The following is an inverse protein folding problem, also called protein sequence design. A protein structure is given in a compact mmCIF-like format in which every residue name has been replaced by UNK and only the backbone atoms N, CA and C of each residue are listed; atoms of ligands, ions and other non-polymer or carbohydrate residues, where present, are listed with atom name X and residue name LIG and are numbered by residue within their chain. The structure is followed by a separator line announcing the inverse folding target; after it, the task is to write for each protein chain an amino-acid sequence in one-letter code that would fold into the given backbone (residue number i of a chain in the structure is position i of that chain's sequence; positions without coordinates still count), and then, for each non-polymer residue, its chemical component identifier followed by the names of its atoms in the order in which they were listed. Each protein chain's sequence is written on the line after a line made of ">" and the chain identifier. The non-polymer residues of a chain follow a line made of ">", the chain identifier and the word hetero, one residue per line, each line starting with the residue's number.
data_IF_262828522977
#
_entry.id   IF_262828522977
#
_cell.length_a   1.000
_cell.length_b   1.000
_cell.length_c   1.000
_cell.angle_alpha   90.00
_cell.angle_beta   90.00
_cell.angle_gamma   90.00
#
_symmetry.space_group_name_H-M   'P 1'
#
loop_
_entity.id
_entity.type
_entity.pdbx_description
1 polymer ?
#
# COMPACT_ATOMS: atom_id res chain seq x y z
N UNK A 1 -16.36 -8.16 -25.29
CA UNK A 1 -16.11 -7.53 -24.09
C UNK A 1 -15.21 -6.06 -24.00
N UNK A 2 -15.70 -5.24 -22.97
CA UNK A 2 -15.18 -3.79 -22.98
C UNK A 2 -13.30 -4.51 -21.81
N UNK A 3 -13.19 -3.10 -22.30
CA UNK A 3 -11.66 -3.46 -21.27
C UNK A 3 -11.68 -3.52 -19.89
N UNK A 4 -12.87 -2.58 -19.26
CA UNK A 4 -13.12 -2.94 -18.31
C UNK A 4 -13.27 -3.59 -17.58
N UNK A 5 -14.30 -4.59 -18.29
CA UNK A 5 -15.24 -5.99 -17.62
C UNK A 5 -13.79 -7.01 -17.50
N UNK A 6 -12.50 -7.25 -18.63
CA UNK A 6 -11.45 -7.87 -18.69
C UNK A 6 -10.78 -7.41 -17.83
N UNK A 7 -10.36 -6.07 -17.21
CA UNK A 7 -9.83 -6.02 -16.39
C UNK A 7 -10.36 -6.49 -14.89
N UNK A 8 -11.28 -5.96 -14.30
CA UNK A 8 -11.83 -7.11 -12.77
C UNK A 8 -11.91 -8.69 -13.27
N UNK A 9 -11.82 -9.15 -14.53
CA UNK A 9 -11.84 -10.48 -14.68
C UNK A 9 -10.36 -10.55 -14.14
N UNK A 10 -9.57 -10.31 -14.55
CA UNK A 10 -8.21 -10.22 -14.93
C UNK A 10 -7.67 -10.29 -12.97
N UNK A 11 -7.95 -9.23 -12.34
CA UNK A 11 -8.03 -9.08 -11.11
C UNK A 11 -9.06 -10.63 -9.98
N UNK A 12 -10.09 -10.50 -10.64
CA UNK A 12 -11.05 -11.78 -9.58
C UNK A 12 -10.23 -13.00 -9.71
N UNK A 13 -9.74 -13.45 -11.22
CA UNK A 13 -8.58 -14.54 -11.52
C UNK A 13 -7.39 -14.65 -10.52
N UNK A 14 -6.78 -13.77 -10.45
CA UNK A 14 -5.33 -13.82 -9.50
C UNK A 14 -6.08 -13.67 -7.98
N UNK A 15 -6.92 -12.63 -7.44
CA UNK A 15 -7.15 -13.18 -6.36
C UNK A 15 -7.85 -14.33 -5.74
N UNK A 16 -8.71 -15.25 -7.05
CA UNK A 16 -9.25 -16.08 -6.66
C UNK A 16 -9.03 -17.70 -7.10
N UNK A 17 -7.31 -17.34 -7.41
CA UNK A 17 -6.59 -18.44 -8.13
C UNK A 17 -6.64 -19.71 -7.97
N UNK A 18 -6.45 -20.07 -6.50
CA UNK A 18 -6.80 -21.65 -5.70
C UNK A 18 -8.03 -22.20 -6.15
N UNK A 19 -8.96 -21.67 -6.64
CA UNK A 19 -10.27 -21.92 -6.84
C UNK A 19 -11.22 -21.56 -5.39
N UNK A 20 -10.59 -21.49 -4.26
CA UNK A 20 -11.18 -21.27 -3.10
C UNK A 20 -12.18 -19.63 -2.65
N UNK A 21 -13.08 -19.79 -1.98
CA UNK A 21 -13.56 -18.45 -1.70
C UNK A 21 -12.66 -18.02 -0.29
N UNK A 22 -12.48 -16.70 -0.53
CA UNK A 22 -11.67 -15.69 0.50
C UNK A 22 -11.93 -14.64 1.37
N UNK A 23 -11.47 -14.73 2.51
CA UNK A 23 -12.15 -13.66 3.39
C UNK A 23 -12.16 -11.88 2.54
N UNK A 24 -12.36 -11.30 2.92
CA UNK A 24 -12.72 -9.97 2.95
C UNK A 24 -10.69 -9.39 2.98
N UNK A 25 -10.54 -9.61 4.20
CA UNK A 25 -8.87 -9.14 4.90
C UNK A 25 -8.09 -10.12 3.96
N UNK A 26 -8.36 -10.77 3.39
CA UNK A 26 -7.21 -11.86 2.62
C UNK A 26 -7.24 -11.26 0.72
N UNK A 27 -8.44 -10.59 0.39
CA UNK A 27 -8.53 -10.15 -1.22
C UNK A 27 -8.11 -8.76 -0.51
N UNK A 28 -7.79 -7.85 -0.08
CA UNK A 28 -7.16 -7.11 0.76
C UNK A 28 -5.80 -6.73 0.65
N UNK A 29 -5.47 -7.98 1.80
CA UNK A 29 -4.16 -8.67 1.72
C UNK A 29 -3.24 -8.73 0.50
N UNK A 30 -4.45 -8.99 -0.45
CA UNK A 30 -3.69 -9.69 -1.97
C UNK A 30 -3.93 -8.27 -3.00
N UNK A 31 -4.51 -7.45 -2.79
CA UNK A 31 -4.61 -6.28 -3.27
C UNK A 31 -3.62 -5.31 -3.26
N UNK A 32 -3.33 -5.03 -1.72
CA UNK A 32 -2.82 -4.00 -1.01
C UNK A 32 -1.01 -4.55 -1.15
N UNK A 33 -0.66 -5.78 -0.75
CA UNK A 33 0.34 -6.14 -0.40
C UNK A 33 1.45 -7.13 -0.89
N UNK A 34 0.38 -8.22 -1.56
CA UNK A 34 0.96 -9.20 -2.15
C UNK A 34 1.65 -8.40 -3.52
N UNK A 35 0.25 -7.76 -4.21
CA UNK A 35 0.26 -7.17 -5.52
C UNK A 35 0.68 -5.92 -5.69
N UNK A 36 1.04 -5.32 -4.74
CA UNK A 36 0.94 -3.82 -4.17
C UNK A 36 0.30 -2.71 -5.50
N UNK A 37 -0.80 -3.25 -5.60
CA UNK A 37 -1.81 -2.36 -6.66
C UNK A 37 -2.12 -1.14 -5.81
N UNK A 38 -2.70 -1.41 -5.06
CA UNK A 38 -3.05 0.14 -4.14
C UNK A 38 -2.91 -0.01 -2.29
N UNK A 39 -3.09 1.33 -1.92
CA UNK A 39 -3.00 1.02 -0.22
C UNK A 39 -4.42 0.10 0.04
N UNK A 40 -4.55 0.22 1.51
CA UNK A 40 -5.40 -0.90 2.26
C UNK A 40 -6.82 -0.36 2.31
N UNK A 41 -6.90 1.18 1.95
CA UNK A 41 -8.08 2.08 2.01
C UNK A 41 -9.23 1.89 0.66
N UNK A 42 -7.70 1.87 -0.50
CA UNK A 42 -9.05 1.93 -1.59
C UNK A 42 -9.05 0.80 -1.63
N UNK A 43 -8.21 -0.74 -1.46
CA UNK A 43 -8.54 -2.31 -1.65
C UNK A 43 -9.65 -2.11 -1.04
N UNK A 44 -10.53 -1.59 0.09
CA UNK A 44 -11.24 -2.17 0.89
C UNK A 44 -12.67 -1.59 0.29
N UNK A 45 -12.61 -0.17 -0.09
CA UNK A 45 -13.31 0.59 -1.38
C UNK A 45 -13.59 -0.48 -2.55
N UNK A 46 -12.66 -1.06 -2.84
CA UNK A 46 -12.84 -1.72 -4.20
C UNK A 46 -13.53 -3.15 -4.40
N UNK A 47 -13.11 -3.53 -3.10
CA UNK A 47 -13.74 -4.48 -2.26
C UNK A 47 -15.41 -4.57 -2.32
N UNK A 48 -15.75 -3.59 -1.90
CA UNK A 48 -17.21 -2.91 -1.63
C UNK A 48 -17.97 -2.85 -2.86
N UNK A 49 -17.12 -1.68 -3.74
CA UNK A 49 -17.85 -1.57 -5.17
C UNK A 49 -17.80 -2.56 -5.92
N UNK A 50 -16.74 -3.63 -5.57
CA UNK A 50 -16.91 -5.18 -6.68
C UNK A 50 -18.39 -6.02 -5.97
N UNK A 51 -18.68 -6.11 -4.73
CA UNK A 51 -19.76 -6.58 -4.04
C UNK A 51 -20.94 -5.95 -4.70
N UNK A 52 -20.94 -5.02 -4.64
CA UNK A 52 -22.22 -3.63 -4.89
C UNK A 52 -22.58 -3.56 -6.17
N UNK A 53 -21.71 -3.77 -7.15
CA UNK A 53 -21.84 -3.75 -8.67
C UNK A 53 -22.14 -5.48 -8.97
N UNK A 54 -21.93 -6.15 -7.83
CA UNK A 54 -22.43 -7.80 -8.80
C UNK A 54 -21.22 -8.86 -8.89
N UNK A 55 -19.50 -8.44 -9.00
CA UNK A 55 -18.94 -8.98 -9.38
C UNK A 55 -17.92 -9.93 -8.47
N UNK A 56 -18.41 -9.85 -7.27
CA UNK A 56 -18.21 -10.67 -5.97
C UNK A 56 -19.32 -11.07 -5.60
N UNK A 57 -19.69 -12.12 -5.02
CA UNK A 57 -20.84 -12.55 -4.26
C UNK A 57 -20.17 -13.13 -2.34
N UNK A 58 -20.51 -12.46 -1.58
CA UNK A 58 -20.35 -12.80 -0.23
C UNK A 58 -21.39 -13.29 0.35
N UNK A 59 -20.52 -14.46 0.82
CA UNK A 59 -21.80 -15.77 1.37
C UNK A 59 -21.18 -15.88 3.02
N UNK A 60 -21.75 -14.89 4.30
CA UNK A 60 -21.18 -15.00 5.46
C UNK A 60 -19.95 -14.58 5.78
N UNK A 61 -19.65 -13.50 5.07
CA UNK A 61 -17.59 -13.44 5.24
C UNK A 61 -17.15 -14.38 4.47
N UNK A 62 -17.09 -15.16 3.36
CA UNK A 62 -16.32 -15.78 2.04
C UNK A 62 -16.64 -15.14 1.13
N UNK A 63 -15.95 -14.47 0.78
CA UNK A 63 -15.98 -13.89 -1.03
C UNK A 63 -15.79 -15.00 -2.11
N UNK A 64 -16.34 -14.72 -3.23
CA UNK A 64 -16.40 -15.31 -4.48
C UNK A 64 -16.63 -14.54 -5.34
N UNK A 65 -16.08 -15.11 -7.01
CA UNK A 65 -16.05 -14.39 -7.80
C UNK A 65 -18.06 -15.19 -8.85
N UNK A 66 -18.50 -13.70 -9.35
CA UNK A 66 -19.85 -14.11 -9.59
C UNK A 66 -19.41 -13.64 -11.10
N UNK A 67 -18.55 -14.94 -11.79
CA UNK A 67 -18.25 -14.83 -12.88
C UNK A 67 -17.19 -16.03 -13.43
N UNK A 68 -17.52 -16.46 -14.46
CA UNK A 68 -16.10 -17.29 -14.90
C UNK A 68 -15.23 -16.80 -14.97
N UNK A 69 -13.64 -16.89 -14.07
CA UNK A 69 -12.48 -17.05 -13.93
C UNK A 69 -11.66 -17.59 -14.52
N UNK A 70 -12.20 -18.92 -15.01
CA UNK A 70 -11.16 -20.04 -15.79
C UNK A 70 -10.99 -19.51 -17.19
N UNK A 71 -9.48 -19.97 -17.29
CA UNK A 71 -8.76 -19.13 -18.44
C UNK A 71 -8.44 -18.02 -18.31
N UNK A 72 -8.78 -17.30 -17.43
CA UNK A 72 -7.84 -15.94 -17.59
C UNK A 72 -7.14 -15.90 -17.22
N UNK A 73 -5.72 -15.34 -18.06
CA UNK A 73 -4.71 -14.97 -17.83
C UNK A 73 -4.34 -13.25 -17.76
N UNK A 74 -4.03 -12.86 -16.40
CA UNK A 74 -3.19 -11.74 -16.80
C UNK A 74 -1.85 -11.40 -17.62
N UNK A 75 -1.15 -10.66 -18.45
CA UNK A 75 0.16 -10.36 -19.07
C UNK A 75 0.79 -10.26 -17.92
N UNK A 76 2.21 -10.63 -18.53
CA UNK A 76 3.91 -10.17 -17.57
C UNK A 76 3.48 -8.83 -17.48
N UNK A 77 3.68 -8.53 -15.76
CA UNK A 77 3.66 -6.96 -15.50
C UNK A 77 2.61 -6.44 -15.99
N UNK A 78 1.35 -7.11 -15.99
CA UNK A 78 0.04 -6.03 -16.41
C UNK A 78 -0.34 -5.74 -14.58
N UNK A 79 -0.95 -4.36 -14.19
CA UNK A 79 -1.19 -4.19 -13.01
C UNK A 79 -2.46 -3.39 -13.90
N UNK A 80 -3.44 -3.32 -12.66
CA UNK A 80 -5.17 -2.93 -13.28
C UNK A 80 -5.18 -1.29 -12.77
N UNK A 81 -6.06 -0.69 -13.70
CA UNK A 81 -6.44 0.82 -12.77
C UNK A 81 -7.24 0.47 -11.83
N UNK A 82 -6.51 1.05 -10.93
CA UNK A 82 -7.16 1.31 -9.45
C UNK A 82 -8.48 1.70 -9.53
N UNK A 83 -8.74 2.54 -10.64
CA UNK A 83 -10.11 3.27 -10.49
C UNK A 83 -11.25 2.34 -11.18
N UNK A 84 -10.70 1.26 -11.83
CA UNK A 84 -11.68 0.40 -12.60
C UNK A 84 -11.95 -0.42 -11.35
N UNK A 85 -11.74 -0.34 -9.98
CA UNK A 85 -12.31 -1.76 -9.36
C UNK A 85 -12.61 -0.65 -8.07
N UNK A 86 -12.44 0.72 -7.72
CA UNK A 86 -13.63 1.31 -6.84
C UNK A 86 -14.49 2.00 -7.56
N UNK A 87 -14.72 2.24 -9.07
CA UNK A 87 -15.99 2.28 -9.99
C UNK A 87 -16.35 1.44 -10.73
N UNK A 88 -16.38 0.27 -10.86
CA UNK A 88 -16.47 -0.94 -11.49
C UNK A 88 -17.96 -0.71 -12.47
N UNK A 89 -17.46 -1.16 -13.75
CA UNK A 89 -18.85 -1.17 -14.56
C UNK A 89 -19.98 -2.54 -14.10
N UNK A 90 -21.13 -1.97 -13.64
CA UNK A 90 -22.11 -3.48 -13.66
C UNK A 90 -22.06 -4.71 -14.37
N UNK A 91 -21.74 -5.90 -13.04
CA UNK A 91 -21.20 -7.29 -13.68
C UNK A 91 -23.05 -7.51 -14.26
N UNK A 92 -23.11 -7.12 -16.03
CA UNK A 92 -24.26 -7.93 -16.99
C UNK A 92 -24.83 -9.30 -17.03
N UNK A 93 -23.99 -10.06 -15.31
CA UNK A 93 -25.22 -11.25 -15.35
C UNK A 93 -25.37 -11.32 -13.84
N UNK A 94 -26.16 -10.71 -13.12
CA UNK A 94 -26.00 -10.17 -11.89
C UNK A 94 -27.90 -9.41 -12.39
N UNK A 95 -29.04 -10.24 -11.62
CA UNK A 95 -30.34 -9.64 -11.07
C UNK A 95 -29.87 -9.01 -10.39
N UNK A 96 -30.37 -7.41 -9.20
CA UNK A 96 -29.95 -6.76 -8.62
C UNK A 96 -30.16 -7.48 -7.25
N UNK A 97 -28.97 -7.98 -6.35
CA UNK A 97 -30.01 -8.17 -5.12
C UNK A 97 -29.78 -6.39 -4.40
N UNK A 98 -31.18 -6.76 -4.04
CA UNK A 98 -31.56 -5.29 -3.24
C UNK A 98 -31.35 -5.92 -1.93
N UNK A 99 -30.15 -5.27 -1.54
CA UNK A 99 -29.83 -5.02 0.13
C UNK A 99 -29.83 -3.49 -0.06
N UNK A 100 -30.66 -2.51 0.97
CA UNK A 100 -30.75 -1.19 0.70
C UNK A 100 -29.82 -1.33 2.42
N UNK A 101 -28.73 -0.56 1.85
CA UNK A 101 -27.82 -0.17 2.77
C UNK A 101 -28.54 1.49 3.37
N UNK A 102 -29.07 1.69 4.47
CA UNK A 102 -29.11 2.90 4.54
C UNK A 102 -27.86 3.22 5.13
N UNK A 103 -27.11 4.98 4.83
CA UNK A 103 -25.99 4.97 5.20
C UNK A 103 -25.78 5.92 6.49
N UNK A 104 -25.47 5.57 7.54
CA UNK A 104 -25.20 6.59 8.41
C UNK A 104 -23.99 7.46 8.27
N UNK A 105 -23.80 8.83 7.97
CA UNK A 105 -22.90 9.70 8.17
C UNK A 105 -22.53 10.26 9.53
N UNK A 106 -21.24 9.22 9.23
CA UNK A 106 -20.16 9.75 10.29
C UNK A 106 -19.58 11.42 10.45
N UNK A 107 -19.11 11.92 11.14
CA UNK A 107 -18.48 12.97 11.07
C UNK A 107 -16.82 12.80 10.90
N UNK A 108 -16.23 13.68 9.95
CA UNK A 108 -15.11 14.24 10.00
C UNK A 108 -14.43 14.41 11.17
N UNK A 109 -13.39 13.21 11.36
CA UNK A 109 -12.61 13.61 12.67
C UNK A 109 -11.44 14.19 12.40
N UNK A 110 -11.08 15.69 12.53
CA UNK A 110 -10.07 16.28 13.26
C UNK A 110 -8.65 15.35 12.86
N UNK A 111 -7.78 15.84 11.76
CA UNK A 111 -6.37 15.32 12.39
C UNK A 111 -5.82 16.49 13.71
N UNK A 112 -5.13 15.49 14.52
CA UNK A 112 -4.34 16.14 15.44
C UNK A 112 -2.46 16.21 15.17
N UNK A 113 -2.60 17.70 14.83
CA UNK A 113 -1.72 18.14 14.36
C UNK A 113 -0.22 17.67 15.33
N UNK A 114 1.13 17.94 14.95
CA UNK A 114 2.34 17.98 15.30
C UNK A 114 2.02 18.45 17.23
N UNK A 115 2.80 18.17 17.72
CA UNK A 115 3.23 18.22 19.22
C UNK A 115 4.06 17.47 19.74
N UNK A 116 5.55 17.71 19.21
CA UNK A 116 6.75 17.65 20.40
C UNK A 116 6.30 16.18 21.70
N UNK A 117 7.20 15.74 21.10
CA UNK A 117 8.28 14.29 22.26
C UNK A 117 9.45 14.03 21.95
N UNK A 118 9.91 14.81 20.49
CA UNK A 118 11.17 14.19 20.19
C UNK A 118 12.69 14.47 21.25
N UNK A 119 12.90 14.16 22.60
CA UNK A 119 13.74 13.68 23.86
C UNK A 119 13.87 12.51 23.95
N UNK A 120 12.79 11.67 24.12
CA UNK A 120 12.61 10.25 24.43
C UNK A 120 12.28 9.24 23.40
N UNK A 121 12.67 9.62 22.03
CA UNK A 121 12.23 8.49 21.20
C UNK A 121 13.92 7.87 20.77
N UNK A 122 14.05 6.70 20.70
CA UNK A 122 15.19 5.88 20.43
C UNK A 122 15.40 6.06 19.60
N UNK A 123 14.61 6.25 18.10
CA UNK A 123 14.51 6.42 16.91
C UNK A 123 15.21 7.48 16.56
N UNK A 124 14.49 9.02 17.13
CA UNK A 124 15.09 9.92 16.74
C UNK A 124 16.40 10.15 17.24
N UNK A 125 16.85 9.57 18.22
CA UNK A 125 18.72 9.95 18.75
C UNK A 125 19.08 9.50 17.87
N UNK A 126 18.70 7.49 17.34
CA UNK A 126 19.79 6.79 16.40
C UNK A 126 20.11 8.02 15.33
N UNK A 127 18.94 8.23 14.63
CA UNK A 127 18.83 9.30 13.16
C UNK A 127 19.97 10.02 13.53
N UNK A 128 19.62 11.00 14.81
CA UNK A 128 20.78 11.93 14.70
C UNK A 128 21.79 11.93 14.72
N UNK A 129 22.56 10.34 15.30
CA UNK A 129 23.72 9.94 15.64
C UNK A 129 24.48 9.30 13.88
N UNK A 130 23.49 8.77 13.43
CA UNK A 130 23.81 8.73 11.91
C UNK A 130 24.03 10.08 11.08
N UNK A 131 22.75 10.88 10.94
CA UNK A 131 23.61 12.12 10.35
C UNK A 131 24.98 12.52 10.35
N UNK A 132 25.12 12.72 11.48
CA UNK A 132 26.40 13.43 12.34
C UNK A 132 27.81 12.42 12.02
N UNK A 133 27.02 11.26 11.90
CA UNK A 133 28.08 9.98 10.92
C UNK A 133 28.48 10.02 10.02
N UNK A 134 27.40 10.10 9.26
CA UNK A 134 27.47 10.62 7.54
C UNK A 134 28.29 12.57 6.99
N UNK A 135 28.05 13.22 8.01
CA UNK A 135 28.47 14.56 8.00
C UNK A 135 30.29 14.37 8.12
N UNK A 136 30.57 13.63 9.10
CA UNK A 136 31.64 13.62 9.47
C UNK A 136 32.64 12.92 8.79
N UNK A 137 31.85 11.38 7.88
CA UNK A 137 32.35 11.00 6.86
C UNK A 137 32.60 11.54 5.51
N UNK A 138 31.23 11.85 4.99
CA UNK A 138 30.72 12.73 3.78
C UNK A 138 31.72 14.27 3.52
N UNK A 139 32.28 14.81 4.47
CA UNK A 139 32.31 16.12 4.27
C UNK A 139 31.05 17.06 4.35
N UNK A 140 29.38 16.38 3.87
CA UNK A 140 28.57 17.31 3.74
C UNK A 140 28.03 18.02 4.91
N UNK A 141 28.11 19.23 5.02
CA UNK A 141 26.97 19.83 5.98
C UNK A 141 25.86 19.06 6.60
N UNK A 142 25.68 18.88 8.08
CA UNK A 142 24.35 18.62 8.86
C UNK A 142 23.04 18.66 8.22
N UNK A 143 23.16 20.37 7.82
CA UNK A 143 21.69 20.62 7.14
C UNK A 143 21.78 20.05 5.38
N UNK A 144 22.37 20.10 5.10
CA UNK A 144 21.86 19.71 3.84
C UNK A 144 22.04 17.93 3.70
N UNK A 145 22.76 17.34 4.81
CA UNK A 145 22.49 15.84 4.67
C UNK A 145 20.67 15.77 5.49
N UNK A 146 20.42 16.62 6.12
CA UNK A 146 18.84 16.73 6.36
C UNK A 146 17.49 17.10 5.46
N UNK A 147 18.39 17.71 4.30
CA UNK A 147 17.74 18.24 3.38
C UNK A 147 17.74 17.16 2.29
N UNK A 148 18.74 16.83 2.05
CA UNK A 148 18.09 15.47 1.75
C UNK A 148 17.86 14.29 1.56
N UNK A 149 17.84 14.35 3.14
CA UNK A 149 17.16 12.57 3.77
C UNK A 149 15.33 13.13 3.54
N UNK A 150 14.98 14.44 3.98
CA UNK A 150 13.63 15.24 3.78
C UNK A 150 13.23 15.55 1.91
N UNK A 151 14.33 15.27 1.22
CA UNK A 151 13.73 15.34 -0.11
C UNK A 151 13.71 13.84 -0.69
N UNK A 152 14.46 13.01 -0.18
CA UNK A 152 14.16 11.66 -0.34
C UNK A 152 13.21 10.74 0.69
N UNK A 153 12.78 11.22 1.22
CA UNK A 153 11.43 10.75 1.98
C UNK A 153 10.21 11.63 1.78
N UNK A 154 10.20 12.78 1.15
CA UNK A 154 9.21 13.07 0.33
C UNK A 154 8.61 12.58 -1.35
N UNK A 155 10.19 12.11 -1.94
CA UNK A 155 10.00 11.41 -3.41
C UNK A 155 9.55 10.06 -3.39
N UNK A 156 9.72 9.72 -2.08
CA UNK A 156 9.76 7.58 -1.45
C UNK A 156 8.55 7.82 -0.58
N UNK A 157 7.64 7.20 -1.17
CA UNK A 157 6.49 7.43 -0.19
C UNK A 157 6.49 6.30 0.51
N UNK A 158 6.81 5.36 0.94
CA UNK A 158 7.16 4.47 2.17
C UNK A 158 8.55 4.78 2.90
N UNK A 159 9.59 5.99 2.29
CA UNK A 159 10.81 5.89 3.24
C UNK A 159 10.93 6.68 3.86
N UNK A 160 11.38 5.93 5.29
CA UNK A 160 11.37 6.63 6.57
C UNK A 160 12.97 7.15 6.78
N UNK A 161 12.85 8.33 7.93
CA UNK A 161 13.95 9.07 7.82
C UNK A 161 15.01 8.69 7.84
N UNK A 162 15.44 7.09 8.72
CA UNK A 162 16.39 6.49 9.01
C UNK A 162 17.32 5.88 7.54
N UNK A 163 16.31 5.41 6.86
CA UNK A 163 15.68 4.59 5.27
C UNK A 163 16.91 5.53 5.01
N UNK A 164 16.47 6.62 3.89
CA UNK A 164 16.86 7.84 3.80
C UNK A 164 18.33 8.43 4.32
N UNK A 165 18.66 8.38 5.28
CA UNK A 165 20.19 8.46 5.60
C UNK A 165 20.70 7.49 5.04
N UNK A 166 20.09 6.10 5.36
CA UNK A 166 21.27 4.84 4.73
C UNK A 166 21.59 4.63 3.59
N UNK A 167 20.35 5.72 2.65
CA UNK A 167 20.73 5.91 0.76
C UNK A 167 21.40 7.01 0.61
N UNK A 168 21.66 8.22 1.49
CA UNK A 168 22.91 9.08 0.97
C UNK A 168 23.99 8.38 1.84
N UNK A 169 24.17 7.73 2.95
CA UNK A 169 25.44 6.58 2.80
C UNK A 169 25.87 5.85 2.06
N UNK A 170 24.75 5.08 1.35
CA UNK A 170 25.70 4.33 -0.02
C UNK A 170 25.90 5.13 -0.68
N UNK A 171 25.12 6.59 -1.38
CA UNK A 171 25.42 7.43 -2.56
C UNK A 171 26.72 8.28 -2.19
N UNK A 172 27.29 8.27 -0.68
CA UNK A 172 28.76 8.83 -0.46
C UNK A 172 29.47 7.83 -0.60
N UNK A 173 29.20 6.65 -1.28
CA UNK A 173 29.68 5.56 -1.02
C UNK A 173 31.07 5.14 0.50
N UNK A 174 29.70 5.02 0.99
CA UNK A 174 30.41 5.14 2.94
C UNK A 174 29.99 3.74 3.12
N UNK A 175 31.28 3.14 3.88
CA UNK A 175 30.93 1.47 4.20
C UNK A 175 29.41 1.35 5.10
N UNK A 176 29.04 0.83 4.28
CA UNK A 176 27.46 -0.05 5.71
C UNK A 176 27.83 -0.63 6.66
N UNK A 177 28.74 -1.38 6.64
CA UNK A 177 29.02 -2.23 7.79
C UNK A 177 29.18 -1.75 9.49
N UNK A 178 30.05 -0.42 9.45
CA UNK A 178 29.94 0.80 10.53
C UNK A 178 28.93 1.44 10.93
N UNK A 179 27.97 1.64 10.24
CA UNK A 179 26.70 1.93 10.08
C UNK A 179 25.96 1.32 10.39
N UNK A 180 25.49 -0.45 9.91
CA UNK A 180 25.18 -1.20 10.54
C UNK A 180 25.55 -1.57 12.34
N UNK A 181 26.88 -1.74 12.42
CA UNK A 181 27.63 -1.94 13.92
C UNK A 181 26.58 -0.63 14.79
N UNK A 182 26.90 0.43 14.46
CA UNK A 182 25.76 1.93 15.28
C UNK A 182 24.39 1.45 15.60
N UNK A 183 23.88 0.39 15.29
CA UNK A 183 22.74 0.10 15.17
C UNK A 183 22.85 -1.32 16.02
N UNK A 184 23.41 -2.04 16.19
CA UNK A 184 23.48 -3.16 16.86
C UNK A 184 23.98 -2.66 18.25
N UNK A 185 24.55 -1.66 18.55
CA UNK A 185 25.10 -1.09 19.78
C UNK A 185 23.92 -0.28 20.36
N UNK A 186 23.01 -1.30 21.09
CA UNK A 186 22.22 -0.98 22.24
C UNK A 186 22.58 -0.76 23.50
#
# INVERSE_FOLDING_TARGET
>A
MSAETEDVKRVLAICFRTGASQTADDVERILSFDMGWMDTETAHNAIKALIFSGWIKDDGGLLSPNCDIRGIKAPLGWQPRPSRLTDPVVNGVAKPVEKEVETPKIPVVKKPGTVSSSKLDPRARMEKRLAKFISKQSGIELEEINRRAERKVKALRYCTMWLALCLISREQDLEMGPIIDSFASS
#
